data_IF_414135226884
#
_entry.id   IF_414135226884
#
_cell.length_a   1.000
_cell.length_b   1.000
_cell.length_c   1.000
_cell.angle_alpha   90.00
_cell.angle_beta   90.00
_cell.angle_gamma   90.00
#
_symmetry.space_group_name_H-M   'P 1'
#
loop_
_entity.id
_entity.type
_entity.pdbx_description
1 polymer ?
#
# COMPACT_ATOMS: atom_id res chain seq x y z
N UNK A 1 -19.33 -9.72 31.35
CA UNK A 1 -19.16 -11.13 31.39
C UNK A 1 -18.26 -11.50 30.29
N UNK A 2 -17.17 -11.67 30.63
CA UNK A 2 -16.15 -12.22 29.91
C UNK A 2 -15.97 -13.08 28.87
N UNK A 3 -16.34 -13.53 27.57
CA UNK A 3 -16.01 -14.58 27.37
C UNK A 3 -14.99 -15.12 26.77
N UNK A 4 -14.29 -16.19 27.39
CA UNK A 4 -12.59 -16.78 27.39
C UNK A 4 -12.69 -17.93 25.71
N UNK A 5 -11.58 -17.01 25.47
CA UNK A 5 -10.47 -18.19 24.41
C UNK A 5 -9.76 -19.08 24.59
N UNK A 6 -10.19 -20.10 24.79
CA UNK A 6 -9.43 -21.03 25.35
C UNK A 6 -8.11 -21.03 24.49
N UNK A 7 -6.94 -21.39 24.18
CA UNK A 7 -5.53 -21.95 23.88
C UNK A 7 -5.70 -22.85 23.26
N UNK A 8 -5.52 -23.98 22.28
CA UNK A 8 -4.71 -25.24 22.00
C UNK A 8 -3.77 -25.04 21.25
N UNK A 9 -2.52 -25.22 21.68
CA UNK A 9 -1.15 -25.16 20.82
C UNK A 9 -1.23 -26.65 20.73
N UNK A 10 -1.00 -26.91 19.62
CA UNK A 10 -0.30 -28.19 19.21
C UNK A 10 0.61 -27.82 18.39
N UNK A 11 1.79 -28.39 19.14
CA UNK A 11 3.06 -28.43 18.43
C UNK A 11 3.45 -29.92 17.69
N UNK A 12 3.34 -29.70 16.38
CA UNK A 12 3.70 -31.52 15.82
C UNK A 12 5.16 -31.16 14.59
N UNK A 13 6.14 -31.42 15.56
CA UNK A 13 7.50 -31.48 15.23
C UNK A 13 7.72 -32.64 14.58
N UNK A 14 8.00 -32.91 13.35
CA UNK A 14 8.28 -34.20 12.74
C UNK A 14 9.82 -33.66 12.13
N UNK A 15 10.67 -34.25 12.41
CA UNK A 15 12.38 -33.86 11.64
C UNK A 15 12.78 -35.53 10.53
N UNK A 16 12.56 -35.17 9.34
CA UNK A 16 13.12 -36.51 8.74
C UNK A 16 13.99 -35.19 7.40
N UNK A 17 15.04 -35.58 7.69
CA UNK A 17 16.16 -36.27 6.33
C UNK A 17 16.03 -35.81 5.28
N UNK A 18 16.43 -35.81 3.93
CA UNK A 18 18.33 -36.06 3.98
C UNK A 18 18.75 -35.73 2.72
N UNK A 19 20.42 -36.11 2.29
CA UNK A 19 21.03 -35.74 1.12
C UNK A 19 21.23 -34.88 0.16
N UNK A 20 22.56 -34.81 0.06
CA UNK A 20 23.61 -34.22 -0.90
C UNK A 20 23.26 -33.70 -2.51
N UNK A 21 23.59 -32.77 -2.90
CA UNK A 21 23.78 -32.18 -4.52
C UNK A 21 24.59 -31.04 -4.39
N UNK A 22 25.93 -31.47 -4.66
CA UNK A 22 26.87 -30.57 -4.65
C UNK A 22 26.87 -30.29 -6.32
N UNK A 23 26.80 -29.54 -7.26
CA UNK A 23 26.66 -29.51 -8.54
C UNK A 23 26.98 -28.18 -8.78
N UNK A 24 28.37 -27.22 -9.12
CA UNK A 24 28.92 -26.07 -9.42
C UNK A 24 28.84 -26.48 -11.32
N UNK A 25 28.25 -25.57 -12.05
CA UNK A 25 28.00 -25.15 -13.08
C UNK A 25 28.21 -23.69 -13.44
N UNK A 26 30.07 -23.31 -13.92
CA UNK A 26 29.93 -22.01 -14.14
C UNK A 26 29.60 -21.93 -15.86
N UNK A 27 28.59 -21.66 -16.34
CA UNK A 27 28.63 -21.32 -17.53
C UNK A 27 28.45 -19.85 -18.38
N UNK A 28 29.35 -18.91 -18.60
CA UNK A 28 29.16 -18.12 -19.75
C UNK A 28 28.14 -17.03 -19.87
N UNK A 29 28.67 -16.21 -19.77
CA UNK A 29 28.25 -14.61 -20.09
C UNK A 29 28.54 -14.66 -21.79
N UNK A 30 27.86 -13.76 -22.40
CA UNK A 30 28.48 -12.95 -23.89
C UNK A 30 27.67 -11.79 -23.72
N UNK A 31 28.67 -10.87 -23.85
CA UNK A 31 29.05 -10.07 -24.79
C UNK A 31 27.85 -8.60 -24.57
N UNK A 32 28.05 -7.41 -23.95
CA UNK A 32 27.17 -6.00 -24.57
C UNK A 32 27.50 -5.53 -26.16
N UNK A 33 26.08 -5.74 -26.57
CA UNK A 33 25.87 -5.27 -27.78
C UNK A 33 25.56 -3.55 -27.94
N UNK A 34 26.51 -2.87 -28.88
CA UNK A 34 26.99 -1.43 -29.01
C UNK A 34 25.99 -0.92 -29.49
N UNK A 35 25.35 0.53 -29.57
CA UNK A 35 24.30 1.23 -30.10
C UNK A 35 24.64 1.76 -31.13
N UNK A 36 23.59 1.60 -32.49
CA UNK A 36 23.87 1.72 -33.72
C UNK A 36 23.75 3.63 -33.79
N UNK A 37 25.00 4.14 -34.61
CA UNK A 37 24.62 5.19 -35.05
C UNK A 37 23.93 5.41 -36.29
N UNK A 38 23.22 6.07 -36.57
CA UNK A 38 23.01 6.70 -37.90
C UNK A 38 22.31 7.83 -37.97
N UNK A 39 23.18 8.69 -38.42
CA UNK A 39 22.83 9.90 -38.63
C UNK A 39 22.75 10.13 -40.25
N UNK A 40 21.94 11.09 -40.45
CA UNK A 40 21.03 11.52 -41.41
C UNK A 40 20.90 13.05 -41.94
N UNK A 41 20.51 13.96 -43.03
CA UNK A 41 20.73 14.91 -42.43
C UNK A 41 19.31 16.07 -43.05
N UNK A 42 19.95 17.44 -42.47
CA UNK A 42 19.66 18.55 -42.89
C UNK A 42 17.96 19.06 -43.70
N UNK A 43 17.65 20.25 -42.87
CA UNK A 43 16.92 21.62 -44.01
C UNK A 43 17.02 22.26 -42.64
N UNK A 44 17.39 23.97 -43.02
CA UNK A 44 17.31 25.11 -42.98
C UNK A 44 16.44 25.87 -42.86
N UNK A 45 15.59 26.47 -41.68
CA UNK A 45 14.28 27.07 -42.04
C UNK A 45 14.81 28.55 -41.29
N UNK A 46 14.87 29.82 -41.72
CA UNK A 46 15.16 31.33 -41.19
C UNK A 46 13.59 32.09 -40.99
N UNK A 47 14.05 32.80 -39.62
CA UNK A 47 13.32 33.82 -39.50
C UNK A 47 11.70 33.82 -39.33
N UNK A 48 11.06 34.68 -38.57
CA UNK A 48 11.78 35.73 -38.15
C UNK A 48 10.56 36.28 -36.66
N UNK A 49 11.16 37.07 -35.87
CA UNK A 49 10.73 37.93 -34.92
C UNK A 49 10.34 38.19 -33.48
N UNK A 50 10.80 38.51 -32.52
CA UNK A 50 10.34 38.71 -31.27
C UNK A 50 9.72 40.63 -31.40
N UNK A 51 8.37 40.77 -31.08
CA UNK A 51 8.02 41.85 -30.83
C UNK A 51 7.24 42.13 -29.80
N UNK A 52 8.34 42.73 -28.56
CA UNK A 52 7.29 43.06 -27.25
C UNK A 52 6.75 44.30 -27.53
N UNK A 53 5.70 45.06 -26.38
CA UNK A 53 5.78 44.81 -25.36
C UNK A 53 4.47 44.99 -24.70
N UNK A 54 3.74 44.78 -23.12
CA UNK A 54 2.73 44.82 -22.41
C UNK A 54 2.15 44.01 -21.79
N UNK A 55 1.42 43.42 -20.85
CA UNK A 55 0.79 44.26 -19.94
C UNK A 55 0.98 43.85 -18.39
N UNK A 56 1.18 44.80 -17.66
CA UNK A 56 1.28 44.35 -16.22
C UNK A 56 -0.05 43.19 -15.99
N UNK A 57 0.71 42.13 -15.20
CA UNK A 57 -0.45 41.40 -14.62
C UNK A 57 -0.08 40.80 -13.14
N UNK A 58 0.37 41.53 -12.01
CA UNK A 58 0.59 40.93 -10.59
C UNK A 58 0.34 39.41 -10.80
N UNK A 59 1.17 38.77 -10.28
CA UNK A 59 1.27 37.00 -9.73
C UNK A 59 0.38 37.80 -8.31
N UNK A 60 -1.63 38.34 -8.61
CA UNK A 60 -2.01 38.30 -7.26
C UNK A 60 -1.67 36.84 -6.21
N UNK A 61 -1.33 37.27 -4.89
CA UNK A 61 -1.27 36.05 -4.13
C UNK A 61 -2.94 35.73 -3.45
N UNK A 62 -3.19 35.27 -4.58
CA UNK A 62 -4.46 34.21 -4.14
C UNK A 62 -4.08 33.11 -3.18
N UNK A 63 -3.93 33.99 -1.92
CA UNK A 63 -3.99 32.63 -0.70
C UNK A 63 -5.06 32.05 -0.79
N UNK A 64 -4.57 30.65 -1.20
CA UNK A 64 -5.94 29.67 -0.71
C UNK A 64 -5.91 29.00 0.28
N UNK A 65 -6.62 30.10 1.17
CA UNK A 65 -7.08 29.35 2.45
C UNK A 65 -7.15 28.65 2.43
N UNK A 66 -6.96 27.03 2.30
CA UNK A 66 -6.97 25.84 2.65
C UNK A 66 -8.19 26.00 3.30
N UNK A 67 -9.54 24.61 2.69
CA UNK A 67 -10.89 25.07 3.16
C UNK A 67 -10.26 23.91 4.75
N UNK A 68 -10.26 24.31 5.91
CA UNK A 68 -10.39 23.16 7.11
C UNK A 68 -11.21 22.49 6.70
N UNK A 69 -11.35 21.62 6.14
CA UNK A 69 -12.72 20.53 5.68
C UNK A 69 -12.67 19.74 6.83
N UNK A 70 -13.92 20.33 7.97
CA UNK A 70 -13.85 18.84 9.13
C UNK A 70 -14.38 17.67 8.08
N UNK A 71 -13.66 16.46 9.06
CA UNK A 71 -13.83 15.66 8.22
C UNK A 71 -15.37 14.60 8.27
N UNK A 72 -15.95 14.73 7.00
CA UNK A 72 -17.30 14.45 7.11
C UNK A 72 -17.39 12.60 7.68
N UNK A 73 -18.56 12.39 8.29
CA UNK A 73 -18.52 11.00 8.84
C UNK A 73 -18.91 10.18 8.03
N UNK A 74 -19.02 10.06 6.70
CA UNK A 74 -19.10 9.42 5.52
C UNK A 74 -17.54 9.37 4.46
N UNK A 75 -16.85 10.02 5.09
CA UNK A 75 -15.73 10.77 4.85
C UNK A 75 -14.69 8.89 4.87
N UNK A 76 -14.00 8.51 3.96
CA UNK A 76 -13.18 7.15 3.80
C UNK A 76 -12.11 7.72 4.84
N UNK A 77 -12.12 6.84 5.54
CA UNK A 77 -10.97 6.63 6.81
C UNK A 77 -9.61 6.17 6.14
N UNK A 78 -9.49 5.04 6.25
CA UNK A 78 -8.74 4.03 5.76
C UNK A 78 -9.04 2.89 4.40
N UNK A 79 -8.23 2.43 3.25
CA UNK A 79 -8.49 1.56 2.00
C UNK A 79 -7.50 0.55 2.82
N UNK A 80 -7.94 -0.50 2.68
CA UNK A 80 -6.53 -1.33 2.50
C UNK A 80 -7.05 -2.23 1.53
N UNK A 81 -5.71 -2.65 0.46
CA UNK A 81 -5.83 -3.69 -0.53
C UNK A 81 -4.70 -4.27 -0.54
N UNK A 82 -5.14 -5.59 -0.64
CA UNK A 82 -4.41 -6.95 -0.25
C UNK A 82 -4.03 -7.25 -1.73
N UNK A 83 -3.14 -7.82 -2.16
CA UNK A 83 -2.37 -8.61 -3.32
C UNK A 83 -1.60 -9.44 -3.05
N UNK A 84 -1.32 -10.82 -3.88
CA UNK A 84 -0.72 -11.54 -3.76
C UNK A 84 -0.72 -12.88 -3.27
N UNK A 85 0.11 -13.25 -2.59
CA UNK A 85 -0.37 -15.29 -2.51
C UNK A 85 -0.02 -16.03 -3.75
N UNK A 86 -0.18 -17.22 -3.86
CA UNK A 86 0.20 -18.61 -4.72
C UNK A 86 -1.03 -18.14 -5.81
N UNK A 87 -2.45 -17.81 -5.00
CA UNK A 87 -3.19 -17.73 -5.75
C UNK A 87 -3.43 -16.68 -6.69
N UNK A 88 -2.87 -15.67 -6.77
CA UNK A 88 -2.60 -14.10 -6.69
C UNK A 88 -4.24 -13.68 -6.60
N UNK A 89 -4.35 -13.33 -4.86
CA UNK A 89 -5.63 -12.38 -4.30
C UNK A 89 -5.05 -11.50 -4.76
N UNK A 90 -6.62 -10.70 -4.75
CA UNK A 90 -7.05 -9.35 -4.68
C UNK A 90 -8.30 -8.61 -4.20
N UNK A 91 -7.82 -8.48 -2.74
CA UNK A 91 -9.16 -8.01 -1.96
C UNK A 91 -8.93 -6.26 -1.84
N UNK A 92 -10.30 -5.48 -1.30
CA UNK A 92 -9.87 -4.59 -0.60
C UNK A 92 -11.41 -4.52 0.39
N UNK A 93 -10.52 -3.71 1.65
CA UNK A 93 -11.27 -3.06 2.35
C UNK A 93 -11.39 -1.93 2.47
N UNK A 94 -12.93 -1.13 2.86
CA UNK A 94 -12.71 0.49 2.90
C UNK A 94 -13.23 0.61 4.29
N UNK A 95 -13.32 1.35 5.36
CA UNK A 95 -13.32 1.77 6.20
C UNK A 95 -13.91 3.38 6.11
N UNK A 96 -14.87 3.78 6.43
CA UNK A 96 -15.09 5.14 6.84
C UNK A 96 -15.27 5.56 8.11
N UNK A 97 -14.97 6.81 8.26
CA UNK A 97 -15.03 7.35 10.12
C UNK A 97 -16.07 7.27 10.82
N UNK A 98 -17.43 6.85 10.27
CA UNK A 98 -18.59 6.41 11.26
C UNK A 98 -18.25 5.08 11.54
N UNK A 99 -17.51 4.26 11.36
CA UNK A 99 -17.39 2.80 11.62
C UNK A 99 -17.94 1.74 10.48
N UNK A 100 -18.23 2.39 9.11
CA UNK A 100 -18.88 1.78 8.13
C UNK A 100 -17.86 0.68 7.41
N UNK A 101 -18.07 -0.30 7.15
CA UNK A 101 -17.05 -1.13 6.42
C UNK A 101 -17.39 -1.47 5.70
N UNK A 102 -16.57 -1.92 3.91
CA UNK A 102 -16.81 -2.71 3.18
C UNK A 102 -16.07 -3.24 2.49
N UNK A 103 -16.26 -4.80 2.30
CA UNK A 103 -15.17 -5.39 1.40
C UNK A 103 -15.56 -5.90 0.36
N UNK A 104 -14.60 -6.21 -0.11
CA UNK A 104 -14.73 -6.72 -1.94
C UNK A 104 -13.75 -7.64 -2.01
N UNK A 105 -14.02 -8.52 -2.70
CA UNK A 105 -13.12 -10.52 -2.80
C UNK A 105 -13.57 -10.77 -4.36
N UNK A 106 -12.40 -10.68 -5.34
CA UNK A 106 -13.45 -10.87 -6.60
C UNK A 106 -14.59 -10.92 -6.87
N UNK A 107 -15.19 -11.51 -7.55
CA UNK A 107 -16.35 -11.60 -8.45
C UNK A 107 -17.59 -11.49 -7.06
N UNK A 108 -17.34 -11.76 -5.96
CA UNK A 108 -18.32 -12.30 -4.62
C UNK A 108 -18.85 -11.18 -4.39
N UNK A 109 -20.34 -11.32 -3.58
CA UNK A 109 -21.08 -10.02 -3.45
C UNK A 109 -20.08 -8.86 -2.63
N UNK A 110 -20.36 -7.92 -2.51
CA UNK A 110 -19.76 -7.23 -1.44
C UNK A 110 -20.17 -7.49 0.07
N UNK A 111 -19.17 -7.16 0.85
CA UNK A 111 -19.59 -7.62 2.66
C UNK A 111 -19.63 -6.61 2.95
N UNK A 112 -20.52 -6.26 3.94
CA UNK A 112 -20.74 -4.86 4.36
C UNK A 112 -20.88 -5.36 5.72
N UNK A 113 -20.16 -4.05 6.81
CA UNK A 113 -20.36 -4.24 8.15
C UNK A 113 -20.22 -2.84 8.93
N UNK A 114 -20.45 -2.64 10.57
CA UNK A 114 -20.39 -1.61 10.80
C UNK A 114 -19.15 -1.97 12.73
N UNK A 115 -18.07 -1.25 12.60
CA UNK A 115 -17.26 -1.68 13.64
C UNK A 115 -18.04 -0.76 15.03
N UNK A 116 -17.74 -0.89 16.30
CA UNK A 116 -18.34 -0.34 17.39
C UNK A 116 -17.89 0.78 17.44
N UNK A 117 -18.37 1.92 18.11
CA UNK A 117 -17.78 3.13 18.39
C UNK A 117 -16.76 3.35 18.77
N UNK A 118 -16.06 2.46 19.75
CA UNK A 118 -14.77 2.15 20.42
C UNK A 118 -13.61 1.74 19.72
N UNK A 119 -14.09 0.43 18.97
CA UNK A 119 -13.10 -0.21 18.23
C UNK A 119 -12.95 1.27 16.48
N UNK A 120 -13.89 1.93 16.03
CA UNK A 120 -13.39 2.98 15.28
C UNK A 120 -13.05 4.04 15.80
N UNK A 121 -12.74 4.26 17.21
CA UNK A 121 -11.72 5.54 17.62
C UNK A 121 -10.53 4.81 18.24
N UNK A 122 -10.22 3.51 17.97
CA UNK A 122 -8.85 2.63 17.81
C UNK A 122 -8.40 3.00 17.09
N UNK A 123 -9.16 2.52 15.76
CA UNK A 123 -8.42 2.60 14.57
C UNK A 123 -7.87 3.74 14.09
N UNK A 124 -9.13 5.12 14.51
CA UNK A 124 -8.72 6.36 14.30
C UNK A 124 -7.39 7.22 15.13
N UNK A 125 -7.42 6.46 16.21
CA UNK A 125 -6.46 6.85 17.20
C UNK A 125 -4.99 6.47 16.51
N UNK A 126 -5.01 4.99 16.15
CA UNK A 126 -3.63 4.71 15.36
C UNK A 126 -3.12 4.84 14.38
N UNK A 127 -4.39 5.64 13.54
CA UNK A 127 -3.88 6.21 12.41
C UNK A 127 -3.28 7.58 12.68
N UNK A 128 -3.64 8.11 13.58
CA UNK A 128 -3.49 9.28 14.05
C UNK A 128 -1.75 9.47 14.73
N UNK A 129 -1.42 8.53 15.16
CA UNK A 129 -0.30 8.07 15.90
C UNK A 129 0.68 8.88 15.40
N UNK A 130 1.77 9.67 15.92
CA UNK A 130 2.87 10.45 14.97
C UNK A 130 3.78 9.10 14.91
N UNK A 131 3.97 8.07 15.63
CA UNK A 131 4.75 6.52 15.09
C UNK A 131 4.06 6.21 14.04
N UNK A 132 2.97 6.44 13.33
CA UNK A 132 2.17 6.05 11.77
C UNK A 132 2.76 6.77 10.86
N UNK A 133 2.90 8.16 11.42
CA UNK A 133 3.61 9.21 10.31
C UNK A 133 5.25 8.74 10.12
N UNK A 134 5.81 8.23 11.15
CA UNK A 134 7.44 7.51 10.60
C UNK A 134 7.33 6.29 10.29
N UNK A 135 6.15 5.37 9.75
CA UNK A 135 6.45 3.83 9.24
C UNK A 135 6.59 4.33 7.64
N UNK A 136 7.55 3.81 7.17
CA UNK A 136 8.26 3.79 5.80
C UNK A 136 7.06 3.51 4.91
N UNK A 137 7.24 3.80 3.43
CA UNK A 137 5.92 3.94 2.91
C UNK A 137 6.21 2.83 1.93
N UNK A 138 7.78 2.32 1.78
CA UNK A 138 7.53 0.58 0.88
C UNK A 138 8.08 -0.38 2.51
N UNK A 139 8.08 -1.17 2.25
CA UNK A 139 8.89 -2.01 3.13
C UNK A 139 10.79 -2.37 2.90
N UNK A 140 10.87 -2.64 3.81
CA UNK A 140 12.12 -2.36 3.98
C UNK A 140 12.92 -3.60 3.99
N UNK A 141 12.47 -4.48 4.45
CA UNK A 141 13.16 -5.87 4.47
C UNK A 141 12.81 -6.33 2.89
N UNK A 142 13.23 -7.75 2.82
CA UNK A 142 13.10 -8.62 1.15
C UNK A 142 11.82 -8.76 1.18
N UNK A 143 11.67 -9.00 0.24
CA UNK A 143 10.32 -9.65 -0.24
C UNK A 143 10.16 -10.91 0.30
N UNK A 144 9.16 -11.52 0.17
CA UNK A 144 8.80 -12.82 1.14
C UNK A 144 7.91 -13.15 -0.42
N UNK A 145 8.44 -14.24 -0.92
CA UNK A 145 8.08 -14.82 -2.34
C UNK A 145 6.62 -15.73 -1.84
N UNK A 146 5.32 -15.72 -2.24
CA UNK A 146 4.31 -15.96 -2.61
C UNK A 146 3.74 -15.16 -1.23
N UNK A 147 4.55 -13.81 -0.61
CA UNK A 147 3.86 -13.11 0.60
C UNK A 147 2.30 -12.69 0.06
N UNK A 148 1.52 -11.92 0.57
CA UNK A 148 0.84 -10.65 0.44
C UNK A 148 1.36 -9.48 0.85
N UNK A 149 0.96 -8.72 -0.10
CA UNK A 149 1.63 -7.00 0.01
C UNK A 149 0.22 -6.25 0.19
N UNK A 150 0.07 -5.67 1.21
CA UNK A 150 -0.96 -4.69 1.44
C UNK A 150 -0.63 -3.40 1.59
N UNK A 151 -1.74 -2.47 0.90
CA UNK A 151 -1.49 -1.23 0.58
C UNK A 151 -2.03 -0.32 1.20
N UNK A 152 -1.91 0.09 2.60
CA UNK A 152 -2.85 1.36 3.10
C UNK A 152 -2.61 2.62 2.77
N UNK A 153 -4.33 2.93 2.51
CA UNK A 153 -4.49 4.46 2.08
C UNK A 153 -5.22 4.76 3.38
N UNK A 154 -4.06 5.68 3.54
CA UNK A 154 -4.64 7.31 5.04
C UNK A 154 -4.44 8.43 4.33
N UNK A 155 -5.85 9.07 4.52
CA UNK A 155 -5.73 10.31 3.67
C UNK A 155 -4.91 10.44 2.28
N UNK A 156 -3.83 11.10 2.08
CA UNK A 156 -2.60 11.38 0.61
C UNK A 156 -1.46 10.64 0.85
N UNK A 157 -1.56 9.40 1.78
CA UNK A 157 -0.50 8.53 1.85
C UNK A 157 -0.82 7.43 1.83
N UNK A 158 0.05 6.73 0.88
CA UNK A 158 0.17 5.53 1.04
C UNK A 158 1.42 4.46 1.58
N UNK A 159 0.98 3.15 2.60
CA UNK A 159 1.96 2.79 2.97
C UNK A 159 2.02 1.04 2.51
N UNK A 160 2.86 0.61 2.16
CA UNK A 160 3.24 -0.79 1.08
C UNK A 160 3.83 -1.40 2.54
N UNK A 161 3.22 -2.55 2.89
CA UNK A 161 3.54 -3.75 3.81
C UNK A 161 3.60 -5.02 3.01
N UNK A 162 4.14 -5.57 3.33
CA UNK A 162 4.37 -7.56 3.07
C UNK A 162 4.05 -7.82 4.38
N UNK A 163 3.71 -9.34 4.39
CA UNK A 163 3.99 -10.55 4.99
C UNK A 163 5.34 -10.41 6.11
N UNK A 164 6.64 -9.70 6.08
CA UNK A 164 7.66 -9.81 6.71
C UNK A 164 7.56 -8.77 7.72
N UNK A 165 8.70 -8.20 8.65
CA UNK A 165 8.77 -7.64 9.19
C UNK A 165 7.94 -6.32 9.51
N UNK A 166 6.61 -6.34 10.30
CA UNK A 166 5.39 -5.02 10.30
C UNK A 166 6.02 -3.66 11.23
N UNK A 167 6.25 -2.69 11.18
CA UNK A 167 6.60 -2.02 12.62
C UNK A 167 5.18 -1.96 13.55
N UNK A 168 5.67 -1.51 14.78
CA UNK A 168 4.92 -1.65 15.71
C UNK A 168 3.53 -0.75 15.66
N UNK A 169 3.55 0.32 15.00
CA UNK A 169 2.74 0.96 14.08
C UNK A 169 1.48 0.57 13.65
N UNK A 170 2.07 0.20 12.56
CA UNK A 170 1.08 -0.04 11.52
C UNK A 170 0.88 -1.89 12.11
N UNK A 171 1.29 -2.66 12.38
CA UNK A 171 0.71 -3.94 13.44
C UNK A 171 -0.53 -3.52 14.16
N UNK A 172 -0.91 -1.96 15.38
CA UNK A 172 -1.72 -1.85 15.48
C UNK A 172 -2.71 -1.03 14.98
N UNK A 173 -2.38 -0.43 13.58
CA UNK A 173 -4.04 -0.10 12.77
C UNK A 173 -4.50 -1.44 12.11
N UNK A 174 -3.71 -2.93 11.97
CA UNK A 174 -4.16 -3.92 11.39
C UNK A 174 -4.74 -4.43 12.38
N UNK A 175 -4.34 -4.39 13.49
CA UNK A 175 -5.69 -5.13 15.28
C UNK A 175 -6.60 -4.84 15.28
N UNK A 176 -6.67 -2.92 15.03
CA UNK A 176 -7.83 -2.65 15.34
C UNK A 176 -9.05 -2.24 13.40
N UNK A 177 -8.34 -3.04 12.48
CA UNK A 177 -9.56 -3.38 11.53
C UNK A 177 -10.49 -4.49 11.25
N UNK A 178 -11.63 -4.44 10.98
CA UNK A 178 -12.82 -5.12 11.26
C UNK A 178 -12.25 -6.90 10.17
N UNK A 179 -12.54 -7.35 11.44
CA UNK A 179 -12.53 -8.56 10.76
C UNK A 179 -11.03 -9.31 10.69
N UNK A 180 -9.63 -8.14 10.99
CA UNK A 180 -8.51 -7.96 10.48
C UNK A 180 -7.98 -7.35 9.70
N UNK A 181 -8.90 -7.36 8.76
CA UNK A 181 -8.23 -6.80 7.32
C UNK A 181 -8.70 -7.60 6.64
N UNK A 182 -8.45 -7.00 5.33
CA UNK A 182 -9.03 -7.79 3.96
C UNK A 182 -8.33 -9.07 3.71
N UNK A 183 -9.75 -10.20 3.35
CA UNK A 183 -9.15 -11.30 3.76
C UNK A 183 -8.37 -11.88 2.67
N UNK A 184 -7.35 -12.84 2.71
CA UNK A 184 -6.12 -13.26 1.78
C UNK A 184 -6.63 -14.87 1.56
N UNK A 185 -8.38 -14.94 1.34
CA UNK A 185 -8.66 -16.00 0.80
C UNK A 185 -9.18 -15.67 -0.65
N UNK A 186 -9.20 -16.14 -1.42
CA UNK A 186 -9.63 -15.53 -3.13
C UNK A 186 -11.53 -16.13 -2.75
#
# INVERSE_FOLDING_TARGET
MWGRRCGTVLLAAVLTGGAAGCGSDPGASPAPGSPGTTAGPSTPGTATGPSTPGTDGTPGASGSTAPTSTPQPGEVLVQVVVTGGFAGVRNQLVVHRDGEWTIRSGDKPPRTGRQTPAEAAELRAALEDPAFALVPARPTGRPIADGFQYAVTHRHRVIIAGDGDRPPALRRVFDALPEGGPPTSP
#
